data_IF_273086321556
#
_entry.id   IF_273086321556
#
_cell.length_a   1.000
_cell.length_b   1.000
_cell.length_c   1.000
_cell.angle_alpha   90.00
_cell.angle_beta   90.00
_cell.angle_gamma   90.00
#
_symmetry.space_group_name_H-M   'P 1'
#
loop_
_entity.id
_entity.type
_entity.pdbx_description
1 polymer ?
#
# COMPACT_ATOMS: atom_id res chain seq x y z
N UNK A 1 -14.54 -5.87 -13.69
CA UNK A 1 -12.94 -6.27 -14.33
C UNK A 1 -12.07 -6.52 -13.17
N UNK A 2 -11.31 -7.56 -13.85
CA UNK A 2 -10.86 -9.06 -12.90
C UNK A 2 -9.33 -8.03 -12.26
N UNK A 3 -8.80 -7.46 -13.35
CA UNK A 3 -7.26 -7.29 -13.49
C UNK A 3 -6.97 -5.48 -12.23
N UNK A 4 -8.36 -4.39 -12.85
CA UNK A 4 -8.03 -3.88 -12.19
C UNK A 4 -6.55 -2.33 -12.98
N UNK A 5 -5.89 -1.71 -12.32
CA UNK A 5 -4.71 -1.12 -13.01
C UNK A 5 -3.57 -2.17 -13.40
N UNK A 6 -3.66 -3.36 -12.27
CA UNK A 6 -2.43 -4.21 -12.70
C UNK A 6 -1.84 -4.03 -14.45
N UNK A 7 -2.41 -4.47 -15.15
CA UNK A 7 -1.65 -4.06 -16.43
C UNK A 7 -1.17 -3.08 -16.95
N UNK A 8 -1.60 -2.45 -16.88
CA UNK A 8 -1.20 -0.56 -16.56
C UNK A 8 -0.10 0.21 -15.78
N UNK A 9 0.62 -0.88 -14.74
CA UNK A 9 1.51 -0.48 -13.48
C UNK A 9 2.44 -1.61 -13.87
N UNK A 10 2.46 -2.93 -14.13
CA UNK A 10 2.88 -4.19 -14.02
C UNK A 10 3.35 -4.48 -12.42
N UNK A 11 4.48 -5.17 -12.28
CA UNK A 11 5.13 -5.61 -11.33
C UNK A 11 5.64 -5.06 -10.41
N UNK A 12 6.42 -4.15 -11.19
CA UNK A 12 7.55 -3.36 -10.74
C UNK A 12 7.04 -1.89 -9.90
N UNK A 13 6.46 -1.62 -9.17
CA UNK A 13 5.58 -0.68 -7.54
C UNK A 13 6.79 -0.10 -7.17
N UNK A 14 7.86 0.32 -7.79
CA UNK A 14 8.95 0.89 -6.89
C UNK A 14 8.64 2.27 -6.70
N UNK A 15 9.33 2.96 -6.05
CA UNK A 15 9.47 4.53 -5.00
C UNK A 15 9.33 5.33 -6.14
N UNK A 16 9.95 4.50 -7.26
CA UNK A 16 10.60 5.95 -8.38
C UNK A 16 9.55 6.42 -9.64
N UNK A 17 8.51 5.12 -9.84
CA UNK A 17 7.43 4.82 -10.42
C UNK A 17 6.50 5.96 -9.89
N UNK A 18 6.26 5.11 -8.77
CA UNK A 18 5.07 5.60 -7.92
C UNK A 18 5.25 7.46 -7.54
N UNK A 19 6.75 7.83 -7.34
CA UNK A 19 6.79 9.41 -7.16
C UNK A 19 6.57 9.91 -8.68
N UNK A 20 6.78 9.33 -9.95
CA UNK A 20 6.49 9.88 -11.13
C UNK A 20 4.81 9.76 -11.11
N UNK A 21 4.05 8.72 -10.74
CA UNK A 21 2.52 8.65 -11.12
C UNK A 21 2.36 9.95 -9.93
N UNK A 22 3.24 10.17 -8.95
CA UNK A 22 2.26 11.06 -8.02
C UNK A 22 2.75 12.72 -8.39
N UNK A 23 3.57 13.03 -9.29
CA UNK A 23 3.64 13.84 -10.25
C UNK A 23 2.60 14.11 -11.20
N UNK A 24 2.00 12.82 -11.76
CA UNK A 24 1.26 13.16 -12.72
C UNK A 24 -0.62 13.33 -12.11
N UNK A 25 -0.75 12.24 -10.70
CA UNK A 25 -2.37 12.24 -10.34
C UNK A 25 -2.59 12.73 -8.98
N UNK A 26 -1.28 13.34 -8.20
CA UNK A 26 -1.14 14.26 -7.04
C UNK A 26 -0.13 13.33 -5.71
N UNK A 27 -0.93 14.40 -4.69
CA UNK A 27 -0.29 13.47 -3.81
C UNK A 27 -0.74 12.84 -2.72
N UNK A 28 -2.51 12.37 -3.43
CA UNK A 28 -2.38 11.03 -3.10
C UNK A 28 -3.54 10.08 -4.29
N UNK A 29 -3.45 8.99 -4.18
CA UNK A 29 -3.61 8.13 -5.39
C UNK A 29 -4.36 6.72 -5.42
N UNK A 30 -4.95 6.08 -5.73
CA UNK A 30 -5.50 5.06 -5.66
C UNK A 30 -5.15 3.90 -6.91
N UNK A 31 -4.28 2.99 -6.68
CA UNK A 31 -4.12 2.01 -7.81
C UNK A 31 -4.66 0.66 -7.21
N UNK A 32 -5.32 0.15 -8.19
CA UNK A 32 -6.17 -1.22 -7.95
C UNK A 32 -5.55 -2.46 -8.86
N UNK A 33 -4.82 -3.27 -7.90
CA UNK A 33 -3.82 -4.16 -8.45
C UNK A 33 -4.80 -5.83 -8.07
N UNK A 34 -5.67 -5.80 -8.92
CA UNK A 34 -6.91 -6.79 -9.09
C UNK A 34 -7.96 -6.44 -8.11
N UNK A 35 -7.91 -7.58 -7.25
CA UNK A 35 -8.62 -7.50 -6.18
C UNK A 35 -8.47 -5.97 -5.03
N UNK A 36 -6.91 -6.28 -4.87
CA UNK A 36 -6.36 -5.31 -3.87
C UNK A 36 -6.41 -3.78 -4.14
N UNK A 37 -6.46 -3.22 -2.85
CA UNK A 37 -6.53 -1.82 -3.60
C UNK A 37 -5.26 -1.03 -2.99
N UNK A 38 -4.50 -0.08 -2.77
CA UNK A 38 -3.00 -0.04 -2.57
C UNK A 38 -3.45 1.77 -3.06
N UNK A 39 -3.16 2.50 -1.87
CA UNK A 39 -3.13 4.23 -1.87
C UNK A 39 -2.02 4.51 -1.25
N UNK A 40 -1.65 5.49 -2.47
CA UNK A 40 -0.03 5.76 -2.59
C UNK A 40 0.01 7.22 -1.74
N UNK A 41 0.31 7.62 -0.88
CA UNK A 41 0.66 8.93 -0.29
C UNK A 41 1.76 9.46 -0.62
N UNK A 42 1.90 10.83 -0.90
CA UNK A 42 3.06 11.52 -1.34
C UNK A 42 3.41 13.26 -0.97
N UNK A 43 2.50 13.39 0.62
CA UNK A 43 2.78 14.74 1.20
C UNK A 43 3.22 14.51 2.65
N UNK A 44 4.42 15.27 3.36
CA UNK A 44 4.54 15.00 4.47
C UNK A 44 3.18 15.46 5.48
N UNK A 45 2.06 15.92 5.41
CA UNK A 45 1.02 15.94 5.92
C UNK A 45 -0.20 14.76 5.91
N UNK A 46 0.05 14.27 4.86
CA UNK A 46 -0.41 13.10 4.31
C UNK A 46 0.05 11.93 5.31
N UNK A 47 1.24 11.88 5.77
CA UNK A 47 1.87 10.88 5.94
C UNK A 47 2.09 11.17 7.53
N UNK A 48 1.70 12.09 8.02
CA UNK A 48 1.87 12.25 9.47
C UNK A 48 -0.29 12.30 10.43
N UNK A 49 -0.63 12.23 8.77
CA UNK A 49 -2.26 11.68 9.03
C UNK A 49 -2.09 10.15 9.21
N UNK A 50 -1.78 9.53 8.06
CA UNK A 50 -1.93 7.85 8.11
C UNK A 50 -1.05 7.26 9.26
N UNK A 51 0.06 7.80 9.71
CA UNK A 51 1.09 7.31 10.91
C UNK A 51 0.89 8.09 12.07
N UNK A 52 0.04 9.32 12.19
CA UNK A 52 0.17 9.76 13.71
C UNK A 52 -1.06 9.68 13.76
N UNK A 53 -1.44 10.80 13.38
CA UNK A 53 -3.18 11.44 13.76
C UNK A 53 -4.09 9.97 13.48
N UNK A 54 -4.31 8.98 12.70
CA UNK A 54 -5.20 8.00 12.00
C UNK A 54 -4.22 6.63 12.09
N UNK A 55 -3.17 6.49 13.44
CA UNK A 55 -1.98 5.38 13.64
C UNK A 55 -3.00 4.12 14.17
N UNK A 56 -3.74 4.42 14.83
CA UNK A 56 -4.56 3.55 15.33
C UNK A 56 -5.50 2.83 14.11
N UNK A 57 -6.45 3.45 12.77
CA UNK A 57 -7.19 3.07 12.25
C UNK A 57 -6.04 2.62 10.62
N UNK A 58 -5.22 2.97 10.49
CA UNK A 58 -4.13 2.08 9.41
C UNK A 58 -2.96 1.27 10.03
N UNK A 59 -2.86 1.41 11.63
CA UNK A 59 -2.02 0.46 12.31
C UNK A 59 -1.69 -0.84 11.85
N UNK A 60 -2.65 -1.33 11.17
CA UNK A 60 -2.76 -2.75 10.72
C UNK A 60 -1.68 -3.20 9.19
N UNK A 61 -1.73 -4.41 9.22
CA UNK A 61 -0.28 -4.72 8.86
C UNK A 61 -0.94 -5.49 7.26
N UNK A 62 -0.71 -5.39 6.03
CA UNK A 62 -1.09 -6.20 4.96
C UNK A 62 -0.48 -7.36 4.40
N UNK A 63 -1.23 -8.71 5.04
CA UNK A 63 -0.35 -9.88 4.62
C UNK A 63 -0.82 -10.47 3.79
N UNK A 64 -0.28 -11.38 2.76
CA UNK A 64 -0.08 -12.38 1.37
C UNK A 64 -0.02 -13.47 2.17
N UNK A 65 -0.04 -14.72 0.95
CA UNK A 65 -0.28 -16.14 1.50
C UNK A 65 1.19 -16.61 1.79
N UNK A 66 2.07 -15.73 1.45
CA UNK A 66 3.92 -15.84 1.43
C UNK A 66 4.00 -15.70 3.08
N UNK A 67 3.54 -14.56 3.37
CA UNK A 67 3.85 -13.14 4.90
C UNK A 67 3.11 -14.50 5.72
N UNK A 68 2.05 -14.81 5.78
CA UNK A 68 1.34 -15.77 6.54
C UNK A 68 2.25 -16.63 6.72
N UNK A 69 2.76 -17.98 5.90
CA UNK A 69 3.97 -19.35 5.85
C UNK A 69 4.75 -18.71 6.80
N UNK A 70 5.74 -17.34 6.63
CA UNK A 70 6.68 -16.83 7.17
C UNK A 70 6.92 -16.66 8.80
N UNK A 71 5.40 -15.77 8.74
CA UNK A 71 5.15 -14.93 10.19
C UNK A 71 4.15 -15.90 10.51
N UNK A 72 3.90 -17.32 10.65
CA UNK A 72 2.78 -18.22 11.36
C UNK A 72 1.40 -17.49 11.55
N UNK A 73 1.22 -16.90 10.75
CA UNK A 73 -0.25 -16.00 10.11
C UNK A 73 -0.36 -15.08 11.11
N UNK A 74 0.66 -14.44 11.16
CA UNK A 74 0.83 -12.96 11.89
C UNK A 74 0.93 -12.89 13.56
N UNK A 75 1.77 -13.66 13.66
CA UNK A 75 1.79 -14.33 15.15
C UNK A 75 3.29 -13.52 15.73
N UNK A 76 4.17 -13.26 14.34
CA UNK A 76 5.45 -11.76 14.58
C UNK A 76 4.91 -10.70 15.02
N UNK A 77 6.04 -9.88 15.52
CA UNK A 77 5.66 -8.75 16.01
C UNK A 77 5.58 -7.30 14.92
N UNK A 78 6.21 -7.89 13.40
CA UNK A 78 6.21 -7.13 12.32
C UNK A 78 4.38 -6.79 11.49
N UNK A 79 4.61 -8.27 11.60
CA UNK A 79 2.86 -8.58 10.58
C UNK A 79 1.84 -8.96 11.30
N UNK A 80 1.22 -8.37 12.44
CA UNK A 80 0.48 -8.77 13.57
C UNK A 80 -0.84 -7.90 12.95
N UNK A 81 -1.64 -8.29 13.25
CA UNK A 81 -2.71 -7.36 13.10
C UNK A 81 -3.11 -6.59 14.42
#
# INVERSE_FOLDING_TARGET
PVFGNWLQVGDDLNHRNLSDLAKKFGQIFLLRMGQRNLVVVSSPDLAKEVLHTQGVEFGSRTRNVVFDIFTGKGQDMVFTV
#
